data_IF_057903772390
#
_entry.id   IF_057903772390
#
_cell.length_a   1.000
_cell.length_b   1.000
_cell.length_c   1.000
_cell.angle_alpha   90.00
_cell.angle_beta   90.00
_cell.angle_gamma   90.00
#
_symmetry.space_group_name_H-M   'P 1'
#
loop_
_entity.id
_entity.type
_entity.pdbx_description
1 polymer ?
#
# COMPACT_ATOMS: atom_id res chain seq x y z
N UNK A 1 2.52 -11.09 -11.63
CA UNK A 1 3.53 -11.49 -10.70
C UNK A 1 5.07 -10.66 -11.49
N UNK A 2 5.78 -9.52 -10.35
CA UNK A 2 6.95 -8.90 -10.36
C UNK A 2 7.70 -9.13 -9.73
N UNK A 3 8.80 -10.18 -10.30
CA UNK A 3 9.88 -10.78 -9.86
C UNK A 3 11.43 -10.19 -10.87
N UNK A 4 11.78 -9.03 -10.26
CA UNK A 4 12.72 -7.88 -11.32
C UNK A 4 13.59 -7.25 -10.14
N UNK A 5 14.43 -6.63 -10.26
CA UNK A 5 15.23 -5.50 -9.86
C UNK A 5 15.15 -4.36 -10.51
N UNK A 6 14.55 -2.99 -10.08
CA UNK A 6 14.65 -1.60 -10.96
C UNK A 6 13.43 -1.68 -11.67
N UNK A 7 12.45 -1.90 -11.96
CA UNK A 7 10.96 -1.87 -12.72
C UNK A 7 10.73 -0.29 -12.18
N UNK A 8 9.70 0.64 -12.58
CA UNK A 8 8.90 1.42 -12.78
C UNK A 8 7.78 1.73 -13.68
N UNK A 9 6.81 1.53 -13.30
CA UNK A 9 6.20 1.56 -13.93
C UNK A 9 4.94 3.21 -13.83
N UNK A 10 4.54 4.01 -15.13
CA UNK A 10 4.80 5.26 -15.70
C UNK A 10 3.03 4.70 -16.37
N UNK A 11 1.69 5.73 -15.56
CA UNK A 11 0.93 5.69 -16.54
C UNK A 11 0.01 4.55 -16.68
N UNK A 12 -0.14 2.96 -15.65
CA UNK A 12 0.10 1.72 -15.90
C UNK A 12 -1.49 1.42 -15.31
N UNK A 13 -2.36 0.63 -15.65
CA UNK A 13 -3.50 0.65 -14.87
C UNK A 13 -3.67 -1.11 -14.85
N UNK A 14 -3.84 -1.70 -13.35
CA UNK A 14 -3.74 -3.10 -13.13
C UNK A 14 -5.04 -3.09 -12.54
N UNK A 15 -5.54 -4.31 -13.04
CA UNK A 15 -7.20 -4.38 -13.03
C UNK A 15 -7.16 -5.75 -12.50
N UNK A 16 -8.06 -6.29 -11.40
CA UNK A 16 -8.15 -7.40 -10.70
C UNK A 16 -9.26 -7.18 -9.22
N UNK A 17 -9.71 -8.37 -8.98
CA UNK A 17 -10.30 -8.64 -7.28
C UNK A 17 -9.12 -9.14 -6.04
N UNK A 18 -9.05 -10.44 -6.61
CA UNK A 18 -7.67 -11.07 -5.51
C UNK A 18 -6.51 -11.15 -6.49
N UNK A 19 -5.34 -10.59 -5.62
CA UNK A 19 -4.07 -11.18 -5.87
C UNK A 19 -3.58 -10.38 -7.12
N UNK A 20 -4.27 -9.44 -6.91
CA UNK A 20 -4.13 -8.27 -8.56
C UNK A 20 -2.54 -8.11 -8.77
N UNK A 21 -2.03 -7.36 -8.01
CA UNK A 21 -0.44 -7.16 -8.29
C UNK A 21 0.22 -7.63 -7.19
N UNK A 22 0.87 -8.75 -7.70
CA UNK A 22 1.86 -9.73 -7.16
C UNK A 22 3.39 -8.94 -7.12
N UNK A 23 3.77 -8.50 -6.38
CA UNK A 23 4.73 -7.39 -6.22
C UNK A 23 5.81 -7.91 -5.17
N UNK A 24 6.68 -8.65 -5.88
CA UNK A 24 7.76 -9.95 -5.66
C UNK A 24 8.94 -9.65 -4.85
N UNK A 25 9.40 -9.09 -5.84
CA UNK A 25 11.19 -9.64 -5.10
C UNK A 25 11.84 -8.35 -6.40
N UNK A 26 12.63 -7.39 -5.66
CA UNK A 26 13.24 -6.06 -6.45
C UNK A 26 13.04 -4.99 -5.48
N UNK A 27 12.96 -3.61 -6.33
CA UNK A 27 12.93 -2.03 -6.01
C UNK A 27 11.60 -2.15 -7.48
N UNK A 28 10.69 -1.80 -6.89
CA UNK A 28 9.81 -1.41 -7.52
C UNK A 28 9.05 0.36 -7.65
N UNK A 29 8.89 0.71 -8.88
CA UNK A 29 8.49 2.09 -8.57
C UNK A 29 7.26 2.63 -9.41
N UNK A 30 6.47 2.71 -8.90
CA UNK A 30 4.93 2.80 -9.43
C UNK A 30 4.75 4.58 -9.54
N UNK A 31 4.38 4.89 -10.24
CA UNK A 31 3.70 6.28 -10.39
C UNK A 31 2.83 7.03 -11.60
N UNK A 32 2.06 7.32 -10.89
CA UNK A 32 0.57 7.88 -11.61
C UNK A 32 -0.27 6.36 -11.87
N UNK A 33 0.32 5.61 -11.63
CA UNK A 33 -0.34 4.22 -11.70
C UNK A 33 -2.34 4.37 -11.11
N UNK A 34 -3.32 3.12 -11.85
CA UNK A 34 -4.20 3.05 -11.09
C UNK A 34 -4.53 1.92 -10.45
N UNK A 35 -4.48 1.28 -9.59
CA UNK A 35 -4.67 -0.10 -9.12
C UNK A 35 -6.19 -0.77 -8.38
N UNK A 36 -6.48 -1.29 -9.04
CA UNK A 36 -7.55 -1.68 -8.83
C UNK A 36 -8.22 -3.60 -7.78
N UNK A 37 -8.72 -3.97 -6.90
CA UNK A 37 -9.11 -5.18 -6.31
C UNK A 37 -9.30 -4.82 -5.25
N UNK A 38 -9.95 -5.89 -4.73
CA UNK A 38 -10.64 -6.40 -3.38
C UNK A 38 -9.97 -7.02 -2.30
N UNK A 39 -9.02 -8.10 -2.44
CA UNK A 39 -8.27 -8.91 -1.65
C UNK A 39 -6.99 -9.18 -1.74
N UNK A 40 -6.34 -8.69 -1.01
CA UNK A 40 -4.96 -8.89 -1.10
C UNK A 40 -3.94 -8.30 -2.49
N UNK A 41 -4.98 -7.21 -3.25
CA UNK A 41 -4.84 -6.92 -4.38
C UNK A 41 -3.26 -6.23 -4.58
N UNK A 42 -2.51 -5.62 -3.52
CA UNK A 42 -1.09 -5.25 -3.44
C UNK A 42 -0.68 -6.04 -2.43
N UNK A 43 0.11 -7.33 -3.04
CA UNK A 43 0.90 -7.90 -2.08
C UNK A 43 2.41 -8.39 -2.55
N UNK A 44 3.06 -8.89 -1.72
CA UNK A 44 4.64 -9.43 -1.88
C UNK A 44 5.47 -8.70 -1.54
N UNK A 45 6.73 -8.89 -1.15
CA UNK A 45 7.88 -8.47 -0.72
C UNK A 45 8.61 -7.66 -1.29
N UNK A 46 8.12 -7.19 -2.07
CA UNK A 46 8.88 -5.90 -2.85
C UNK A 46 8.90 -4.50 -2.45
N UNK A 47 9.99 -4.02 -2.75
CA UNK A 47 10.46 -2.77 -2.17
C UNK A 47 10.11 -1.87 -2.89
N UNK A 48 8.84 -1.12 -2.57
CA UNK A 48 8.20 -0.15 -3.42
C UNK A 48 7.37 0.99 -2.94
N UNK A 49 7.53 1.77 -3.95
CA UNK A 49 6.83 3.01 -3.68
C UNK A 49 6.11 3.44 -4.40
N UNK A 50 4.65 3.92 -4.53
CA UNK A 50 3.64 3.77 -5.32
C UNK A 50 3.21 5.39 -4.87
N UNK A 51 3.45 6.25 -5.83
CA UNK A 51 3.59 7.62 -6.12
C UNK A 51 2.33 8.20 -7.09
N UNK A 52 2.19 9.51 -6.70
CA UNK A 52 0.59 9.48 -6.99
C UNK A 52 -0.11 9.34 -7.85
N UNK A 53 -0.18 7.79 -7.25
CA UNK A 53 -1.33 6.83 -7.90
C UNK A 53 -2.53 6.07 -7.11
N UNK A 54 -3.50 5.51 -7.35
CA UNK A 54 -5.02 5.68 -7.40
C UNK A 54 -5.02 4.46 -6.80
N UNK A 55 -5.20 3.73 -5.82
CA UNK A 55 -5.85 2.74 -5.25
C UNK A 55 -7.08 2.42 -4.77
N UNK A 56 -7.57 1.76 -5.89
CA UNK A 56 -9.09 1.84 -5.70
C UNK A 56 -9.45 0.58 -5.66
N UNK A 57 -10.38 0.17 -4.00
CA UNK A 57 -11.04 -0.83 -3.39
C UNK A 57 -12.47 -1.05 -4.55
N UNK A 58 -12.17 -2.52 -5.26
CA UNK A 58 -14.16 -2.98 -5.43
C UNK A 58 -13.64 -4.74 -5.94
N UNK A 59 -14.94 -5.19 -5.18
CA UNK A 59 -14.66 -6.39 -5.26
C UNK A 59 -15.48 -7.46 -6.44
N UNK A 60 -15.76 -5.62 -7.43
CA UNK A 60 -16.49 -6.35 -8.80
C UNK A 60 -17.65 -7.28 -8.81
N UNK A 61 -18.09 -7.75 -9.15
CA UNK A 61 -19.05 -8.97 -8.81
C UNK A 61 -19.03 -9.59 -8.32
N UNK A 62 -18.07 -9.54 -7.00
CA UNK A 62 -18.14 -10.44 -5.66
C UNK A 62 -18.79 -9.37 -4.48
N UNK A 63 -18.94 -8.45 -4.89
CA UNK A 63 -18.76 -6.94 -4.35
C UNK A 63 -20.48 -7.26 -3.35
N UNK A 64 -20.84 -6.79 -2.42
CA UNK A 64 -22.07 -7.25 -1.60
C UNK A 64 -23.14 -6.35 -2.23
N UNK A 65 -24.05 -6.97 -1.67
CA UNK A 65 -25.43 -6.82 -2.23
C UNK A 65 -25.85 -5.56 -2.17
N UNK A 66 -26.19 -4.91 -3.72
CA UNK A 66 -27.31 -3.46 -3.70
C UNK A 66 -27.60 -2.72 -1.98
N UNK A 67 -26.97 -1.55 -1.83
CA UNK A 67 -27.43 -1.11 -0.43
C UNK A 67 -26.35 -1.25 0.44
N UNK A 68 -25.54 -2.42 0.83
CA UNK A 68 -24.29 -2.30 1.91
C UNK A 68 -23.63 -1.75 1.22
N UNK A 69 -22.92 -1.03 2.54
CA UNK A 69 -21.64 -0.36 2.35
C UNK A 69 -20.55 -1.49 2.37
N UNK A 70 -19.67 -1.31 1.31
CA UNK A 70 -18.27 -1.44 1.15
C UNK A 70 -17.37 -1.23 2.63
N UNK A 71 -16.33 -1.74 2.75
CA UNK A 71 -15.55 -1.37 3.54
C UNK A 71 -14.07 -2.36 3.51
N UNK A 72 -13.17 -1.44 3.24
CA UNK A 72 -11.48 -2.20 3.15
C UNK A 72 -10.76 -1.92 4.07
N UNK A 73 -9.54 -2.56 4.59
CA UNK A 73 -8.69 -2.39 5.55
C UNK A 73 -7.99 -1.88 4.35
N UNK A 74 -6.69 -1.14 4.92
CA UNK A 74 -4.80 -0.42 4.46
C UNK A 74 -4.42 -1.85 4.55
N UNK A 75 -4.43 -3.01 5.08
CA UNK A 75 -3.66 -3.74 4.74
C UNK A 75 -4.00 -4.94 6.01
N UNK A 76 -3.21 -6.15 5.69
CA UNK A 76 -3.28 -7.32 6.65
C UNK A 76 -1.55 -7.68 6.53
N UNK A 77 -1.35 -8.35 7.38
CA UNK A 77 -0.12 -9.25 7.57
C UNK A 77 -0.11 -10.83 6.69
N UNK A 78 0.65 -10.90 5.71
CA UNK A 78 1.06 -11.75 4.89
C UNK A 78 1.68 -12.67 5.75
N UNK A 79 2.95 -12.26 6.53
CA UNK A 79 4.32 -12.86 7.28
C UNK A 79 4.36 -11.88 8.22
N UNK A 80 5.67 -12.63 9.27
CA UNK A 80 5.82 -11.93 10.71
C UNK A 80 6.48 -10.49 10.70
N UNK A 81 7.12 -10.29 9.62
CA UNK A 81 7.58 -9.08 9.40
C UNK A 81 7.24 -8.08 8.70
N UNK A 82 5.95 -7.81 8.16
CA UNK A 82 4.88 -7.23 7.37
C UNK A 82 4.95 -5.87 7.60
N UNK A 83 5.56 -5.12 6.43
CA UNK A 83 5.99 -3.45 6.44
C UNK A 83 4.78 -3.17 5.03
N UNK A 84 3.97 -2.27 5.52
CA UNK A 84 2.86 -0.89 5.05
C UNK A 84 3.38 0.71 5.70
N UNK A 85 3.34 1.28 4.67
CA UNK A 85 3.51 2.90 5.14
C UNK A 85 2.23 3.43 3.97
N UNK A 86 1.19 4.15 4.83
CA UNK A 86 0.46 5.01 3.85
C UNK A 86 0.61 6.48 4.18
N UNK A 87 1.27 7.15 3.65
CA UNK A 87 1.69 9.06 3.93
C UNK A 87 1.22 9.60 2.87
N UNK A 88 0.56 10.83 3.33
CA UNK A 88 0.32 11.74 2.63
C UNK A 88 -0.44 11.76 1.69
N UNK A 89 -1.29 10.67 1.81
CA UNK A 89 -2.52 10.05 0.94
C UNK A 89 -3.96 10.34 1.26
N UNK A 90 -4.90 10.58 0.41
CA UNK A 90 -6.10 10.73 0.67
C UNK A 90 -6.98 9.61 1.12
N UNK A 91 -7.60 9.38 1.91
CA UNK A 91 -8.20 7.86 2.40
C UNK A 91 -9.80 8.62 2.38
N UNK A 92 -10.66 7.49 1.30
CA UNK A 92 -12.18 8.05 1.05
C UNK A 92 -12.52 6.91 2.33
N UNK A 93 -13.88 7.08 2.58
CA UNK A 93 -14.75 6.55 3.85
C UNK A 93 -15.47 4.91 3.29
N UNK A 94 -14.29 4.52 2.52
CA UNK A 94 -13.80 2.61 2.68
C UNK A 94 -13.32 2.51 3.69
N UNK A 95 -12.40 3.23 4.08
CA UNK A 95 -11.25 2.59 4.88
C UNK A 95 -11.91 2.25 6.58
N UNK A 96 -12.11 0.95 6.50
CA UNK A 96 -12.76 0.92 8.02
C UNK A 96 -11.79 1.39 9.28
N UNK A 97 -12.61 1.62 10.97
CA UNK A 97 -11.84 1.79 11.39
C UNK A 97 -10.82 1.44 12.33
N UNK A 98 -10.94 0.15 12.42
CA UNK A 98 -9.98 -0.57 12.67
C UNK A 98 -8.21 -0.49 11.53
N UNK A 99 -9.03 -0.24 10.72
CA UNK A 99 -7.97 -0.27 9.34
C UNK A 99 -6.68 -1.21 9.07
N UNK A 100 -6.38 -2.04 9.94
CA UNK A 100 -5.37 -2.93 10.00
C UNK A 100 -5.63 -4.05 10.52
N UNK A 101 -4.90 -5.79 9.98
CA UNK A 101 -5.94 -6.86 10.44
C UNK A 101 -4.16 -7.41 10.57
N UNK A 102 -3.49 -7.90 11.92
CA UNK A 102 -2.93 -8.92 12.11
C UNK A 102 -2.82 -10.31 11.55
N UNK A 103 -4.08 -10.71 10.75
CA UNK A 103 -3.93 -12.34 10.24
C UNK A 103 -3.99 -13.54 11.09
N UNK A 104 -3.27 -13.85 10.91
CA UNK A 104 -2.27 -15.22 11.90
C UNK A 104 -0.99 -14.82 12.60
N UNK A 105 -0.60 -13.37 12.62
CA UNK A 105 0.25 -13.25 13.80
C UNK A 105 -0.45 -12.42 14.76
N UNK A 106 -2.04 -12.44 14.83
CA UNK A 106 -2.24 -11.48 16.64
C UNK A 106 -1.34 -12.44 17.57
N UNK A 107 -0.84 -11.45 18.28
CA UNK A 107 -0.31 -11.83 19.58
C UNK A 107 1.61 -11.76 19.40
N UNK A 108 1.93 -11.17 18.00
CA UNK A 108 3.09 -11.09 17.73
C UNK A 108 2.96 -9.86 16.55
N UNK A 109 2.19 -9.03 16.95
CA UNK A 109 2.39 -7.65 16.47
C UNK A 109 3.22 -6.46 16.67
N UNK A 110 4.63 -6.86 17.46
CA UNK A 110 5.61 -6.18 17.58
C UNK A 110 6.63 -6.23 16.61
N UNK A 111 6.53 -7.41 15.20
CA UNK A 111 7.16 -7.21 14.16
C UNK A 111 6.91 -6.63 13.34
N UNK A 112 5.57 -6.10 13.54
CA UNK A 112 4.52 -5.48 11.97
C UNK A 112 5.09 -4.59 11.77
N UNK A 113 5.49 -3.85 10.84
CA UNK A 113 5.76 -2.26 10.61
C UNK A 113 4.23 -1.87 9.93
N UNK A 114 3.09 -1.19 10.69
CA UNK A 114 2.37 -0.33 9.93
C UNK A 114 2.08 0.82 10.28
N UNK A 115 2.16 1.63 9.16
CA UNK A 115 2.16 3.37 9.46
C UNK A 115 0.96 3.71 8.61
N UNK A 116 0.67 5.01 9.22
CA UNK A 116 -0.27 5.99 9.01
C UNK A 116 0.71 7.46 9.55
N UNK A 117 0.58 8.15 7.97
CA UNK A 117 1.40 9.71 8.62
C UNK A 117 0.47 10.26 7.55
N UNK A 118 0.35 11.95 8.07
CA UNK A 118 0.21 12.81 7.18
C UNK A 118 -1.00 12.57 6.35
N UNK A 119 -2.08 11.39 6.35
CA UNK A 119 -2.93 11.11 5.75
C UNK A 119 -4.47 12.29 6.34
N UNK A 120 -4.91 12.11 4.90
CA UNK A 120 -6.44 13.00 5.06
C UNK A 120 -7.03 12.46 4.74
N UNK A 121 -8.33 13.46 4.11
CA UNK A 121 -9.83 12.31 3.86
C UNK A 121 -10.81 11.43 4.91
N UNK A 122 -12.25 11.70 4.77
CA UNK A 122 -13.23 11.05 5.65
C UNK A 122 -12.47 9.52 6.37
N UNK A 123 -11.54 8.54 5.44
CA UNK A 123 -11.05 7.45 5.89
C UNK A 123 -9.80 7.53 7.24
N UNK A 124 -9.20 8.66 7.21
CA UNK A 124 -7.70 8.91 7.78
C UNK A 124 -8.08 8.82 9.15
N UNK A 125 -9.23 9.07 9.77
CA UNK A 125 -9.46 8.92 11.29
C UNK A 125 -9.28 7.89 11.94
N UNK A 126 -7.91 8.38 13.01
CA UNK A 126 -7.54 6.96 13.43
C UNK A 126 -7.63 6.47 14.41
N UNK A 127 -8.62 7.33 15.39
CA UNK A 127 -9.49 7.00 17.22
C UNK A 127 -9.70 5.72 16.89
N UNK A 128 -9.89 5.16 16.02
CA UNK A 128 -10.41 3.46 16.28
C UNK A 128 -9.83 2.48 15.52
N UNK A 129 -8.37 2.86 14.83
CA UNK A 129 -7.26 1.87 14.67
C UNK A 129 -7.19 0.73 15.97
N UNK A 130 -6.23 0.11 15.28
CA UNK A 130 -5.67 -1.12 16.00
C UNK A 130 -4.51 -0.22 17.34
N UNK A 131 -4.55 -0.55 18.17
CA UNK A 131 -3.76 -0.44 19.01
C UNK A 131 -2.02 -0.64 18.61
N UNK A 132 -1.68 -1.49 18.00
CA UNK A 132 -0.18 -1.49 17.78
C UNK A 132 0.06 -1.44 16.54
N UNK A 133 -0.27 -0.52 15.42
CA UNK A 133 0.05 0.23 14.88
C UNK A 133 1.39 0.99 15.83
N UNK A 134 2.16 1.03 14.04
CA UNK A 134 3.45 1.97 14.53
C UNK A 134 3.65 3.56 14.57
N UNK A 135 4.32 4.66 15.02
CA UNK A 135 3.50 5.82 14.55
C UNK A 135 5.58 6.23 14.48
N UNK A 136 5.74 6.59 13.24
CA UNK A 136 7.31 7.03 13.19
C UNK A 136 6.95 8.45 12.53
N UNK A 137 8.29 9.06 12.47
CA UNK A 137 8.28 10.59 12.65
C UNK A 137 10.03 11.19 12.16
N UNK A 138 9.57 12.23 11.47
CA UNK A 138 11.28 12.64 11.28
C UNK A 138 11.63 11.57 10.58
N UNK A 139 12.90 11.77 10.58
CA UNK A 139 13.75 10.80 9.73
C UNK A 139 13.80 9.63 9.63
N UNK A 140 13.23 9.21 10.83
CA UNK A 140 12.78 7.47 10.26
C UNK A 140 11.58 7.29 9.47
N UNK A 141 10.24 8.07 9.64
CA UNK A 141 9.23 8.18 8.64
C UNK A 141 10.45 8.26 6.77
N UNK A 142 11.00 9.08 6.93
CA UNK A 142 11.45 10.24 5.94
C UNK A 142 12.74 9.10 5.11
N UNK A 143 12.96 8.06 5.47
CA UNK A 143 13.83 7.30 5.35
C UNK A 143 12.59 6.10 4.61
N UNK A 144 11.65 6.12 4.47
CA UNK A 144 10.56 5.13 3.49
C UNK A 144 9.85 6.13 2.47
N UNK A 145 9.66 6.96 2.83
CA UNK A 145 9.16 8.25 1.98
C UNK A 145 10.18 8.62 0.75
N UNK A 146 11.22 8.96 1.36
CA UNK A 146 12.12 9.72 -0.06
C UNK A 146 12.79 8.27 -1.28
N UNK A 147 12.47 8.73 -2.12
CA UNK A 147 12.93 7.86 -3.23
C UNK A 147 14.36 7.09 -3.15
N UNK A 148 15.27 7.52 -2.39
CA UNK A 148 16.32 7.07 -2.10
C UNK A 148 16.29 5.58 -1.64
N UNK A 149 14.47 5.46 -0.85
CA UNK A 149 14.62 4.06 -0.37
C UNK A 149 14.38 3.08 -1.31
N UNK A 150 14.44 3.35 -2.61
CA UNK A 150 14.33 2.22 -3.63
C UNK A 150 15.33 3.28 -4.74
N UNK A 151 15.68 4.07 -5.12
CA UNK A 151 16.89 4.62 -6.41
C UNK A 151 17.93 5.27 -5.39
N UNK A 152 18.53 4.58 -4.90
CA UNK A 152 20.34 4.79 -4.36
C UNK A 152 21.32 5.81 -5.51
N UNK A 153 20.86 4.82 -6.27
CA UNK A 153 22.11 4.90 -7.26
C UNK A 153 21.79 5.64 -8.89
N UNK A 154 20.28 6.36 -8.68
CA UNK A 154 19.77 7.24 -9.68
C UNK A 154 19.14 6.42 -10.94
N UNK A 155 19.19 5.22 -11.05
CA UNK A 155 18.66 3.90 -12.15
C UNK A 155 16.84 4.82 -12.51
N UNK A 156 16.04 5.63 -11.64
CA UNK A 156 15.00 5.81 -12.43
C UNK A 156 15.30 6.72 -13.38
N UNK A 157 16.48 7.65 -13.07
CA UNK A 157 16.33 9.17 -13.79
C UNK A 157 17.65 8.88 -14.78
N UNK A 158 17.57 7.39 -15.27
CA UNK A 158 17.96 6.70 -16.80
C UNK A 158 17.38 6.07 -17.18
N UNK A 159 16.23 5.58 -17.04
CA UNK A 159 15.06 5.66 -17.93
C UNK A 159 14.84 6.07 -18.94
N UNK A 160 14.12 5.75 -20.07
CA UNK A 160 13.72 6.54 -21.12
C UNK A 160 12.54 6.77 -21.24
N UNK A 161 12.20 7.48 -19.98
CA UNK A 161 10.78 8.63 -20.01
C UNK A 161 11.03 9.68 -20.11
N UNK A 162 10.18 9.84 -21.39
CA UNK A 162 9.82 11.70 -22.09
C UNK A 162 9.61 12.67 -20.47
N UNK A 163 10.42 13.65 -20.41
CA UNK A 163 10.47 14.60 -19.31
C UNK A 163 9.46 15.77 -20.43
#
# INVERSE_FOLDING_TARGET
MIYADKCAFYDCAFYGVQDTLYDTYGRHYYHNCYIQGGIDFVFGNGQSIFEASTLNFSMGVYGPKLGTKETAILGRSLDAYSRVIVANSYLTNVVSPEGWYARTYVGHEETITFVEAGNSGPGANQSQRVKWMKHLSGAELDRFLNISFIDKEGWINKLPVNN
#
